data_IF_393965648773
#
_entry.id   IF_393965648773
#
_cell.length_a   1.000
_cell.length_b   1.000
_cell.length_c   1.000
_cell.angle_alpha   90.00
_cell.angle_beta   90.00
_cell.angle_gamma   90.00
#
_symmetry.space_group_name_H-M   'P 1'
#
loop_
_entity.id
_entity.type
_entity.pdbx_description
1 polymer ?
#
# COMPACT_ATOMS: atom_id res chain seq x y z
N UNK A 1 -54.53 -0.39 15.08
CA UNK A 1 -53.51 0.11 13.62
C UNK A 1 -52.68 0.92 13.51
N UNK A 2 -52.60 1.64 14.65
CA UNK A 2 -51.66 2.97 14.54
C UNK A 2 -49.83 2.42 15.00
N UNK A 3 -50.13 1.45 15.55
CA UNK A 3 -48.97 0.65 16.00
C UNK A 3 -47.95 0.03 14.89
N UNK A 4 -49.12 -0.64 14.13
CA UNK A 4 -47.94 -1.53 12.81
C UNK A 4 -46.86 -0.55 12.12
N UNK A 5 -48.01 0.37 11.41
CA UNK A 5 -47.33 1.81 10.46
C UNK A 5 -45.76 2.38 11.23
N UNK A 6 -46.66 2.31 12.83
CA UNK A 6 -45.62 3.07 13.55
C UNK A 6 -44.19 2.15 13.66
N UNK A 7 -44.30 1.11 13.61
CA UNK A 7 -42.89 0.16 13.58
C UNK A 7 -42.19 0.08 12.28
N UNK A 8 -42.82 -0.55 11.05
CA UNK A 8 -42.67 0.14 9.67
C UNK A 8 -41.47 1.53 9.27
N UNK A 9 -42.08 2.70 9.63
CA UNK A 9 -41.52 3.88 9.81
C UNK A 9 -40.11 4.35 10.41
N UNK A 10 -39.76 3.50 12.06
CA UNK A 10 -38.96 3.18 12.48
C UNK A 10 -37.87 2.22 11.79
N UNK A 11 -38.51 0.62 11.25
CA UNK A 11 -37.58 0.19 10.57
C UNK A 11 -36.78 1.28 9.51
N UNK A 12 -37.63 1.66 8.22
CA UNK A 12 -37.34 2.13 7.28
C UNK A 12 -36.01 3.63 7.56
N UNK A 13 -36.41 4.07 8.81
CA UNK A 13 -35.65 5.22 8.95
C UNK A 13 -34.10 4.57 9.69
N UNK A 14 -34.15 3.76 10.51
CA UNK A 14 -33.52 2.97 10.65
C UNK A 14 -32.42 2.32 9.37
N UNK A 15 -33.25 1.89 8.45
CA UNK A 15 -32.41 1.14 7.33
C UNK A 15 -31.50 2.50 6.69
N UNK A 16 -32.50 3.73 6.43
CA UNK A 16 -32.11 4.53 5.74
C UNK A 16 -31.04 5.24 6.78
N UNK A 17 -30.65 5.32 8.07
CA UNK A 17 -29.53 5.85 8.24
C UNK A 17 -28.53 4.72 8.56
N UNK A 18 -28.62 3.40 8.51
CA UNK A 18 -27.66 2.68 8.28
C UNK A 18 -27.15 2.19 6.64
N UNK A 19 -28.01 2.83 5.98
CA UNK A 19 -27.42 2.94 4.68
C UNK A 19 -26.78 4.19 4.56
N UNK A 20 -27.02 4.99 4.77
CA UNK A 20 -26.12 6.54 5.03
C UNK A 20 -24.79 6.36 5.72
N UNK A 21 -25.14 5.97 6.92
CA UNK A 21 -23.99 5.50 7.64
C UNK A 21 -22.61 4.65 7.30
N UNK A 22 -23.29 3.31 6.14
CA UNK A 22 -22.66 2.50 5.61
C UNK A 22 -21.97 2.98 4.40
N UNK A 23 -22.55 4.22 3.94
CA UNK A 23 -22.08 4.78 2.36
C UNK A 23 -20.70 5.23 2.71
N UNK A 24 -21.26 6.68 3.67
CA UNK A 24 -20.69 7.60 4.17
C UNK A 24 -19.23 7.13 4.86
N UNK A 25 -19.12 5.85 5.44
CA UNK A 25 -17.73 4.83 5.92
C UNK A 25 -17.11 4.43 4.53
N UNK A 26 -18.12 3.82 3.58
CA UNK A 26 -17.56 3.04 2.33
C UNK A 26 -16.46 4.53 1.83
N UNK A 27 -17.02 5.93 2.18
CA UNK A 27 -16.56 7.11 0.92
C UNK A 27 -15.39 7.27 1.92
N UNK A 28 -15.59 7.84 3.42
CA UNK A 28 -15.02 8.41 4.14
C UNK A 28 -14.08 6.85 4.84
N UNK A 29 -13.33 6.11 4.56
CA UNK A 29 -12.48 5.38 4.68
C UNK A 29 -11.27 6.30 3.99
N UNK A 30 -10.67 6.87 5.21
CA UNK A 30 -10.01 7.50 5.30
C UNK A 30 -8.50 6.71 5.26
N UNK A 31 -7.83 6.96 3.82
CA UNK A 31 -7.14 5.36 3.41
C UNK A 31 -5.91 6.14 4.60
N UNK A 32 -5.32 4.76 5.28
CA UNK A 32 -4.05 4.63 5.99
C UNK A 32 -2.78 5.97 5.51
N UNK A 33 -2.65 5.76 4.46
CA UNK A 33 -1.90 6.58 3.33
C UNK A 33 -2.09 8.14 3.51
N UNK A 34 -2.86 8.47 3.87
CA UNK A 34 -3.37 9.35 3.18
C UNK A 34 -2.38 10.70 4.43
N UNK A 35 -2.98 10.00 5.80
CA UNK A 35 -2.28 10.82 6.75
C UNK A 35 -1.00 10.39 7.12
N UNK A 36 0.08 9.02 6.32
CA UNK A 36 1.24 8.92 6.74
C UNK A 36 2.21 9.86 6.18
N UNK A 37 1.71 9.98 4.72
CA UNK A 37 2.46 10.61 3.40
C UNK A 37 2.29 11.75 3.02
N UNK A 38 1.75 12.83 3.40
CA UNK A 38 1.57 14.28 2.82
C UNK A 38 2.91 14.85 3.57
N UNK A 39 4.28 14.27 2.85
CA UNK A 39 4.93 14.78 3.48
C UNK A 39 5.76 15.85 2.31
N UNK A 40 6.20 17.54 2.45
CA UNK A 40 6.46 18.14 1.96
C UNK A 40 7.78 18.01 0.89
N UNK A 41 8.79 16.76 0.61
CA UNK A 41 10.01 16.74 0.27
C UNK A 41 9.43 15.52 -0.62
N UNK A 42 8.77 16.04 -1.56
CA UNK A 42 8.19 15.36 -2.95
C UNK A 42 10.11 15.52 -3.61
N UNK A 43 10.71 14.35 -3.67
CA UNK A 43 12.27 14.36 -4.53
C UNK A 43 11.43 14.09 -6.17
N UNK A 44 12.21 15.31 -6.59
CA UNK A 44 11.63 15.70 -8.30
C UNK A 44 13.06 15.13 -9.00
N UNK A 45 12.58 13.83 -8.93
CA UNK A 45 13.66 13.33 -9.87
C UNK A 45 12.64 13.29 -11.31
N UNK A 46 12.80 14.07 -12.18
CA UNK A 46 11.96 14.47 -13.05
C UNK A 46 11.98 13.13 -14.45
N UNK A 47 13.06 12.60 -14.46
CA UNK A 47 12.95 11.42 -15.31
C UNK A 47 12.04 10.24 -14.82
N UNK A 48 12.09 9.99 -13.76
CA UNK A 48 11.37 8.94 -12.92
C UNK A 48 9.58 9.52 -12.60
N UNK A 49 9.67 10.57 -12.30
CA UNK A 49 8.16 11.12 -12.96
C UNK A 49 7.50 11.05 -13.95
N UNK A 50 8.52 11.70 -15.40
CA UNK A 50 7.95 11.43 -16.44
C UNK A 50 7.70 10.18 -16.87
N UNK A 51 8.04 9.07 -16.11
CA UNK A 51 8.65 7.65 -16.49
C UNK A 51 7.44 7.07 -16.12
N UNK A 52 6.61 7.49 -14.58
CA UNK A 52 6.02 7.04 -13.72
C UNK A 52 4.36 7.36 -14.91
N UNK A 53 4.50 8.91 -14.77
CA UNK A 53 3.59 9.55 -15.55
C UNK A 53 2.82 8.71 -16.81
N UNK A 54 4.28 8.42 -17.91
CA UNK A 54 3.64 7.79 -19.42
C UNK A 54 3.56 6.27 -18.94
N UNK A 55 3.48 5.86 -17.97
CA UNK A 55 2.79 4.49 -17.40
C UNK A 55 1.39 4.96 -16.54
N UNK A 56 0.87 5.73 -16.73
CA UNK A 56 -0.22 6.30 -15.86
C UNK A 56 -0.39 6.66 -14.51
N UNK A 57 0.59 6.63 -13.87
CA UNK A 57 0.69 6.64 -12.26
C UNK A 57 0.93 8.33 -12.16
N UNK A 58 -0.07 8.86 -10.95
CA UNK A 58 0.04 10.10 -10.58
C UNK A 58 1.43 10.16 -8.98
N UNK A 59 2.25 11.31 -9.08
CA UNK A 59 3.33 10.92 -7.70
C UNK A 59 2.47 11.54 -6.94
N UNK A 60 2.47 11.25 -5.52
CA UNK A 60 1.44 11.43 -4.51
C UNK A 60 2.52 12.03 -3.32
N UNK A 61 3.78 11.26 -2.91
CA UNK A 61 4.16 11.30 -1.91
C UNK A 61 5.88 11.07 -2.04
N UNK A 62 6.37 11.60 -1.43
CA UNK A 62 8.23 11.77 -1.37
C UNK A 62 8.93 10.50 -0.82
N UNK A 63 10.14 10.74 -0.93
CA UNK A 63 10.96 9.79 0.05
C UNK A 63 10.92 9.87 1.92
N UNK A 64 10.84 8.51 1.99
CA UNK A 64 10.63 8.48 3.22
C UNK A 64 11.26 6.74 3.86
N UNK A 65 11.21 6.35 5.22
CA UNK A 65 11.39 5.11 5.61
C UNK A 65 10.61 4.53 6.87
N UNK A 66 10.55 3.48 6.86
CA UNK A 66 8.95 2.81 8.17
C UNK A 66 10.42 2.19 9.03
N UNK A 67 10.91 2.82 10.24
CA UNK A 67 11.41 2.49 11.26
C UNK A 67 10.97 0.53 11.59
N UNK A 68 11.55 0.28 11.78
CA UNK A 68 11.77 -1.12 11.77
C UNK A 68 12.55 -1.65 13.58
N UNK A 69 11.99 -1.95 14.49
CA UNK A 69 12.84 -1.75 15.81
C UNK A 69 12.62 -3.54 16.22
N UNK A 70 14.03 -4.49 16.44
CA UNK A 70 14.10 -5.90 16.51
C UNK A 70 15.05 -5.97 17.90
N UNK A 71 14.40 -6.63 18.77
CA UNK A 71 15.18 -7.16 19.92
C UNK A 71 15.14 -8.39 19.59
N UNK A 72 16.66 -9.16 20.20
CA UNK A 72 16.42 -10.37 19.78
C UNK A 72 17.34 -10.91 21.47
N UNK A 73 16.15 -12.13 21.50
CA UNK A 73 16.84 -12.28 23.13
C UNK A 73 16.98 -11.16 23.66
N UNK A 74 18.31 -11.57 24.87
CA UNK A 74 18.51 -10.82 25.51
C UNK A 74 19.86 -9.62 24.91
N UNK A 75 19.06 -9.41 23.43
CA UNK A 75 20.40 -7.97 22.90
C UNK A 75 19.66 -7.11 23.32
N UNK A 76 20.33 -5.83 23.31
CA UNK A 76 19.48 -4.74 23.36
C UNK A 76 19.08 -3.92 21.73
N UNK A 77 17.92 -3.54 21.93
CA UNK A 77 16.74 -3.18 20.49
C UNK A 77 17.81 -2.34 19.31
N UNK A 78 17.18 -3.17 18.20
CA UNK A 78 18.21 -2.53 17.41
C UNK A 78 17.04 -1.66 16.06
N UNK A 79 17.70 -0.80 15.41
CA UNK A 79 16.59 -0.07 14.90
C UNK A 79 16.95 -0.19 13.36
N UNK A 80 16.47 -1.25 11.90
CA UNK A 80 16.10 -0.75 10.78
C UNK A 80 15.31 0.15 10.18
N UNK A 81 15.56 0.12 8.78
CA UNK A 81 14.87 0.99 7.71
C UNK A 81 14.05 0.47 6.51
N UNK A 82 13.21 -0.21 6.87
CA UNK A 82 12.34 0.18 5.51
C UNK A 82 11.87 1.27 4.88
N UNK A 83 13.37 1.50 3.52
CA UNK A 83 13.14 2.75 2.68
C UNK A 83 11.76 2.82 1.62
N UNK A 84 11.13 3.78 1.38
CA UNK A 84 10.03 3.90 0.52
C UNK A 84 10.88 5.01 -0.27
N UNK A 85 10.91 5.04 -2.17
CA UNK A 85 11.67 6.37 -2.54
C UNK A 85 10.42 6.97 -2.83
N UNK A 86 9.06 6.25 -3.50
CA UNK A 86 8.05 7.46 -3.94
C UNK A 86 7.04 6.69 -3.51
N UNK A 87 5.29 7.18 -3.45
CA UNK A 87 4.30 7.01 -3.52
C UNK A 87 3.69 7.17 -4.99
N UNK A 88 3.08 6.83 -5.36
CA UNK A 88 1.71 6.85 -6.12
C UNK A 88 0.75 6.14 -6.24
N UNK A 89 -0.05 6.99 -7.11
CA UNK A 89 -1.50 6.44 -7.36
C UNK A 89 -2.26 5.97 -8.81
N UNK A 90 -2.89 4.73 -9.39
CA UNK A 90 -3.60 4.49 -10.72
C UNK A 90 -4.71 4.14 -9.99
N UNK A 91 -5.84 4.76 -11.08
CA UNK A 91 -7.20 4.72 -10.62
C UNK A 91 -7.32 4.17 -9.55
N UNK A 92 -7.28 5.31 -8.36
CA UNK A 92 -7.86 5.31 -7.24
C UNK A 92 -6.86 4.35 -5.82
N UNK A 93 -6.25 3.68 -6.59
CA UNK A 93 -5.12 2.71 -5.89
C UNK A 93 -3.57 3.25 -5.85
N UNK A 94 -3.19 2.81 -4.57
CA UNK A 94 -1.91 3.41 -3.80
C UNK A 94 -1.29 2.28 -4.64
N UNK A 95 0.48 2.80 -4.40
CA UNK A 95 1.39 1.86 -5.06
C UNK A 95 2.59 2.19 -4.45
N UNK A 96 3.61 1.72 -3.94
CA UNK A 96 4.79 1.99 -3.02
C UNK A 96 5.91 1.90 -4.19
N UNK A 97 6.58 2.86 -4.35
CA UNK A 97 7.75 2.85 -5.40
C UNK A 97 9.13 2.60 -4.79
N UNK A 98 9.79 1.81 -5.59
CA UNK A 98 11.41 1.76 -5.16
C UNK A 98 12.13 1.69 -6.27
N UNK A 99 13.43 2.69 -6.46
CA UNK A 99 14.30 2.91 -7.68
C UNK A 99 15.09 1.58 -6.97
N UNK A 100 15.89 0.80 -8.67
CA UNK A 100 17.18 0.13 -8.43
C UNK A 100 18.05 1.15 -8.68
N UNK A 101 18.69 0.48 -7.22
CA UNK A 101 20.44 0.91 -7.02
C UNK A 101 21.83 0.05 -8.07
N UNK A 102 22.19 0.27 -8.35
CA UNK A 102 23.49 -0.72 -8.65
C UNK A 102 24.09 -1.41 -7.86
N UNK A 103 23.91 -1.52 -6.63
CA UNK A 103 24.24 -2.48 -5.65
C UNK A 103 23.36 -3.15 -4.97
N UNK A 104 22.03 -3.12 -5.50
CA UNK A 104 20.94 -4.33 -5.31
C UNK A 104 21.29 -5.38 -6.11
N UNK A 105 21.34 -6.25 -5.64
CA UNK A 105 21.22 -7.88 -5.73
C UNK A 105 19.40 -8.22 -6.03
N UNK A 106 19.21 -7.84 -7.42
CA UNK A 106 17.71 -8.35 -7.79
C UNK A 106 17.58 -9.73 -7.76
N UNK A 107 16.73 -10.35 -7.74
CA UNK A 107 16.52 -11.60 -7.62
C UNK A 107 15.52 -11.67 -8.62
N UNK A 108 14.63 -12.16 -9.32
CA UNK A 108 13.42 -12.06 -10.06
C UNK A 108 12.97 -13.43 -10.14
N UNK A 109 13.65 -14.25 -9.44
CA UNK A 109 12.91 -15.64 -9.36
C UNK A 109 11.44 -15.56 -8.20
N UNK A 110 10.48 -16.34 -7.89
CA UNK A 110 9.39 -16.17 -6.91
C UNK A 110 10.37 -16.42 -5.52
N UNK A 111 11.08 -16.82 -5.37
CA UNK A 111 12.12 -17.10 -3.61
C UNK A 111 12.30 -15.37 -3.59
N UNK A 112 13.42 -15.22 -4.59
CA UNK A 112 13.76 -14.04 -5.01
C UNK A 112 13.45 -12.47 -4.34
N UNK A 113 11.84 -12.36 -5.13
CA UNK A 113 10.99 -11.46 -5.06
C UNK A 113 10.26 -11.99 -3.34
N UNK A 114 9.75 -12.78 -3.48
CA UNK A 114 9.36 -12.68 -2.35
C UNK A 114 9.96 -12.34 -0.89
N UNK A 115 11.74 -13.12 -0.59
CA UNK A 115 12.40 -12.41 -0.10
C UNK A 115 12.77 -11.33 0.44
N UNK A 116 12.48 -10.51 -1.12
CA UNK A 116 13.18 -8.75 -0.69
C UNK A 116 12.16 -7.96 -0.88
N UNK A 117 10.65 -8.57 -1.22
CA UNK A 117 9.77 -7.56 -1.26
C UNK A 117 8.96 -7.76 -0.19
N UNK A 118 8.64 -8.69 0.03
CA UNK A 118 7.45 -9.04 1.48
C UNK A 118 7.47 -8.44 2.71
N UNK A 119 8.76 -7.60 2.51
CA UNK A 119 8.14 -6.51 3.57
C UNK A 119 7.60 -5.65 3.55
N UNK A 120 7.79 -4.74 2.07
CA UNK A 120 6.90 -4.10 1.64
C UNK A 120 5.01 -4.28 1.48
N UNK A 121 5.12 -5.58 1.45
CA UNK A 121 4.01 -6.24 1.67
C UNK A 121 3.05 -6.35 3.01
N UNK A 122 4.09 -6.45 3.95
CA UNK A 122 3.61 -6.21 5.39
C UNK A 122 3.24 -4.94 5.90
N UNK A 123 4.57 -3.59 5.36
CA UNK A 123 4.41 -2.69 6.50
C UNK A 123 3.56 -1.63 5.28
N UNK A 124 2.95 -2.06 4.11
CA UNK A 124 2.06 -1.79 3.42
C UNK A 124 0.74 -2.50 2.69
N UNK A 125 0.06 -3.24 3.69
CA UNK A 125 -0.57 -4.14 3.44
C UNK A 125 -1.67 -3.70 2.53
N UNK A 126 -2.70 -2.30 2.53
CA UNK A 126 -3.07 -1.57 1.91
C UNK A 126 -2.75 -1.27 0.21
N UNK A 127 -1.58 -0.99 -0.40
CA UNK A 127 -0.89 -0.78 -1.38
C UNK A 127 -1.41 -2.12 -2.03
N UNK A 128 -1.99 -1.79 -3.35
CA UNK A 128 -2.05 -2.58 -4.33
C UNK A 128 -1.17 -3.74 -5.22
N UNK A 129 0.45 -2.74 -4.98
CA UNK A 129 1.45 -3.37 -5.61
C UNK A 129 2.44 -2.56 -5.21
N UNK A 130 3.92 -2.94 -5.50
CA UNK A 130 5.21 -2.47 -5.27
C UNK A 130 5.63 -2.28 -6.80
N UNK A 131 6.17 -1.12 -7.26
CA UNK A 131 6.90 -0.91 -8.37
C UNK A 131 7.79 -0.14 -8.25
N UNK A 132 9.23 -1.38 -9.28
CA UNK A 132 10.24 -1.18 -8.95
C UNK A 132 10.73 -0.75 -10.49
N UNK A 133 11.27 0.43 -10.25
CA UNK A 133 11.51 1.51 -11.17
C UNK A 133 12.98 1.37 -11.49
N UNK A 134 13.47 0.48 -12.60
CA UNK A 134 14.80 1.13 -13.50
C UNK A 134 14.89 2.25 -14.12
N UNK A 135 15.74 3.13 -14.03
CA UNK A 135 16.03 4.23 -14.75
C UNK A 135 17.44 3.93 -15.55
N UNK A 136 18.25 3.48 -15.65
CA UNK A 136 18.92 3.31 -16.23
C UNK A 136 18.29 2.23 -17.39
N UNK A 137 17.60 1.27 -17.57
CA UNK A 137 16.46 0.54 -18.55
C UNK A 137 15.36 1.06 -18.85
N UNK A 138 15.15 1.98 -18.17
CA UNK A 138 13.39 2.83 -18.37
C UNK A 138 12.69 2.10 -18.59
N UNK A 139 12.24 1.46 -17.19
CA UNK A 139 11.56 0.35 -16.94
C UNK A 139 11.14 0.44 -15.44
N UNK A 140 9.33 -0.06 -15.63
CA UNK A 140 8.99 -0.52 -14.77
C UNK A 140 8.10 -1.60 -14.51
N UNK A 141 8.64 -2.05 -13.16
CA UNK A 141 7.91 -3.85 -12.92
C UNK A 141 7.09 -3.45 -11.40
N UNK A 142 5.97 -4.18 -11.50
CA UNK A 142 4.74 -4.31 -10.92
C UNK A 142 4.93 -5.30 -10.15
N UNK A 143 5.12 -5.39 -9.09
CA UNK A 143 4.62 -6.78 -8.16
C UNK A 143 3.93 -6.51 -6.99
N UNK A 144 2.98 -7.89 -7.35
CA UNK A 144 1.59 -7.93 -6.74
C UNK A 144 1.92 -9.02 -5.79
N UNK A 145 1.26 -9.50 -4.76
CA UNK A 145 1.48 -10.41 -3.55
C UNK A 145 0.47 -10.40 -3.02
N UNK A 146 0.17 -11.50 -3.15
CA UNK A 146 -1.37 -12.05 -2.24
C UNK A 146 -0.86 -13.54 -1.45
N UNK A 147 -1.48 -13.34 0.15
CA UNK A 147 -1.31 -14.20 0.88
C UNK A 147 -2.42 -15.43 0.52
N UNK A 148 -2.26 -17.03 -0.45
CA UNK A 148 -2.85 -18.00 -0.35
C UNK A 148 -3.49 -19.02 1.32
N UNK A 149 -4.37 -19.33 0.62
CA UNK A 149 -4.97 -20.52 1.88
C UNK A 149 -3.98 -21.65 2.11
N UNK A 150 -3.63 -22.23 3.72
CA UNK A 150 -2.81 -22.95 3.71
C UNK A 150 -3.27 -24.71 2.96
N UNK A 151 -2.59 -24.57 2.09
CA UNK A 151 -2.14 -25.89 1.74
C UNK A 151 -1.89 -27.30 2.66
N UNK A 152 -2.70 -27.89 2.76
CA UNK A 152 -2.55 -29.29 4.00
C UNK A 152 -1.50 -30.25 3.25
N UNK A 153 -0.31 -29.71 3.45
CA UNK A 153 0.59 -30.95 2.82
C UNK A 153 0.33 -32.59 3.03
N UNK A 154 0.10 -33.20 1.76
CA UNK A 154 0.03 -34.51 1.84
C UNK A 154 0.71 -35.31 1.82
N UNK A 155 0.82 -36.36 3.18
CA UNK A 155 1.85 -37.36 3.27
C UNK A 155 1.78 -38.12 2.18
#
# INVERSE_FOLDING_TARGET
MLGDSFVLVIIIVGLVVWGLVAAYRYWNREEPMEQLYISEHMVHDEEVETLLEREGYDVVGGKFYVPLYIQMDNQDEQMSRIWVDLIVTKHNNWYVVRLVRERMQLDWTTNGVRKLWLSYKIAFPDCEGLLIVNQADRSVKLIRMHVGEPIASGE
#
